data_IF_304972300698
#
_entry.id   IF_304972300698
#
_cell.length_a   1.000
_cell.length_b   1.000
_cell.length_c   1.000
_cell.angle_alpha   90.00
_cell.angle_beta   90.00
_cell.angle_gamma   90.00
#
_symmetry.space_group_name_H-M   'P 1'
#
loop_
_entity.id
_entity.type
_entity.pdbx_description
1 polymer ?
#
# COMPACT_ATOMS: atom_id res chain seq x y z
N UNK A 1 -5.97 -16.10 1.90
CA UNK A 1 -7.22 -15.37 2.02
C UNK A 1 -7.58 -13.92 1.24
N UNK A 2 -6.74 -12.67 1.73
CA UNK A 2 -6.82 -11.78 0.97
C UNK A 2 -7.04 -11.64 -0.48
N UNK A 3 -5.88 -12.39 -1.41
CA UNK A 3 -6.24 -12.92 -3.01
C UNK A 3 -7.74 -13.31 -3.01
N UNK A 4 -8.24 -13.62 -2.63
CA UNK A 4 -9.60 -14.25 -2.91
C UNK A 4 -11.06 -13.52 -2.34
N UNK A 5 -10.33 -12.45 -1.41
CA UNK A 5 -11.60 -11.21 -0.86
C UNK A 5 -11.61 -9.84 -1.86
N UNK A 6 -12.66 -9.07 -1.19
CA UNK A 6 -13.29 -7.84 -1.69
C UNK A 6 -13.33 -7.45 -1.01
N UNK A 7 -12.02 -5.90 -0.84
CA UNK A 7 -12.51 -5.02 0.18
C UNK A 7 -13.38 -4.23 0.17
N UNK A 8 -14.24 -3.81 -1.16
CA UNK A 8 -15.42 -3.06 -1.19
C UNK A 8 -16.41 -3.31 -0.54
N UNK A 9 -16.49 -4.60 0.33
CA UNK A 9 -17.85 -4.99 1.28
C UNK A 9 -17.55 -4.55 2.33
N UNK A 10 -15.94 -4.46 2.64
CA UNK A 10 -15.51 -3.90 4.17
C UNK A 10 -15.51 -2.01 4.46
N UNK A 11 -14.91 -1.50 3.13
CA UNK A 11 -14.33 -0.03 3.30
C UNK A 11 -15.73 0.65 2.56
N UNK A 12 -15.62 1.84 3.35
CA UNK A 12 -17.11 2.48 2.51
C UNK A 12 -15.92 3.57 1.52
N UNK A 13 -16.57 3.56 0.38
CA UNK A 13 -16.04 4.41 -0.69
C UNK A 13 -16.29 5.46 -0.93
N UNK A 14 -15.48 6.58 -1.38
CA UNK A 14 -16.19 7.78 -1.98
C UNK A 14 -17.59 7.39 -2.35
N UNK A 15 -17.93 7.26 -3.16
CA UNK A 15 -19.64 6.94 -3.86
C UNK A 15 -20.60 6.37 -2.90
N UNK A 16 -19.97 5.36 -2.02
CA UNK A 16 -21.11 5.06 -0.70
C UNK A 16 -21.63 6.57 0.32
N UNK A 17 -20.52 7.70 0.07
CA UNK A 17 -20.68 8.44 0.61
C UNK A 17 -21.69 9.91 -0.30
N UNK A 18 -20.77 10.24 -1.38
CA UNK A 18 -21.12 11.10 -2.25
C UNK A 18 -22.18 10.29 -3.52
N UNK A 19 -22.83 9.33 -3.88
CA UNK A 19 -23.49 8.74 -4.82
C UNK A 19 -22.36 8.85 -6.19
N UNK A 20 -21.74 9.21 -5.91
CA UNK A 20 -20.50 9.23 -7.11
C UNK A 20 -19.18 9.52 -7.00
N UNK A 21 -18.85 10.34 -7.88
CA UNK A 21 -17.37 10.99 -8.11
C UNK A 21 -17.50 12.41 -6.98
N UNK A 22 -17.00 12.48 -6.39
CA UNK A 22 -16.55 13.86 -5.67
C UNK A 22 -15.61 14.74 -6.11
N UNK A 23 -15.75 14.98 -7.33
CA UNK A 23 -15.27 16.08 -8.27
C UNK A 23 -14.63 17.89 -7.70
N UNK A 24 -14.93 18.00 -6.76
CA UNK A 24 -14.26 19.22 -6.13
C UNK A 24 -12.67 19.25 -5.98
N UNK A 25 -12.63 17.61 -5.59
CA UNK A 25 -11.08 17.74 -5.42
C UNK A 25 -10.55 16.29 -5.97
N UNK A 26 -11.51 16.03 -7.31
CA UNK A 26 -10.69 14.93 -8.20
C UNK A 26 -10.95 13.14 -7.29
N UNK A 27 -11.51 12.96 -6.57
CA UNK A 27 -11.85 12.10 -5.89
C UNK A 27 -12.72 11.36 -6.72
N UNK A 28 -11.74 9.89 -7.12
CA UNK A 28 -13.04 8.84 -8.02
C UNK A 28 -13.82 8.57 -7.02
N UNK A 29 -14.85 8.05 -7.13
CA UNK A 29 -15.75 6.95 -6.45
C UNK A 29 -16.02 5.75 -5.89
N UNK A 30 -14.53 5.22 -6.80
CA UNK A 30 -13.73 3.89 -6.64
C UNK A 30 -13.34 3.91 -4.98
N UNK A 31 -12.35 5.34 -5.01
CA UNK A 31 -11.46 5.50 -3.64
C UNK A 31 -12.01 5.17 -2.53
N UNK A 32 -11.24 4.31 -1.53
CA UNK A 32 -11.65 4.35 -0.40
C UNK A 32 -11.69 5.80 0.45
N UNK A 33 -12.81 5.89 1.15
CA UNK A 33 -13.09 7.03 1.68
C UNK A 33 -12.94 7.14 3.03
N UNK A 34 -13.33 5.85 3.57
CA UNK A 34 -12.56 4.97 5.36
C UNK A 34 -13.02 3.55 5.16
N UNK A 35 -11.76 3.21 5.73
CA UNK A 35 -11.42 1.96 6.05
C UNK A 35 -11.79 1.24 6.59
N UNK A 36 -12.19 -0.18 6.82
CA UNK A 36 -13.53 -0.73 7.53
C UNK A 36 -14.90 -0.07 8.07
N UNK A 37 -15.21 1.05 7.21
CA UNK A 37 -15.94 2.07 7.12
C UNK A 37 -17.51 1.27 6.98
N UNK A 38 -17.57 0.65 6.53
CA UNK A 38 -19.17 -0.63 6.55
C UNK A 38 -19.05 -1.52 7.65
N UNK A 39 -18.12 -1.61 8.62
CA UNK A 39 -18.05 -2.23 9.31
C UNK A 39 -18.78 -1.53 11.15
N UNK A 40 -19.23 -0.34 11.01
CA UNK A 40 -20.29 0.06 11.92
C UNK A 40 -21.61 -0.59 11.56
N UNK A 41 -22.13 -0.95 10.65
CA UNK A 41 -23.36 -1.65 10.27
C UNK A 41 -23.45 -3.02 10.71
N UNK A 42 -24.31 -3.39 10.99
CA UNK A 42 -24.51 -4.57 12.05
C UNK A 42 -25.09 -5.73 10.87
N UNK A 43 -25.95 -5.37 9.81
CA UNK A 43 -26.12 -6.42 8.57
C UNK A 43 -24.61 -6.20 7.31
N UNK A 44 -23.78 -5.52 7.42
CA UNK A 44 -22.67 -5.32 6.71
C UNK A 44 -21.85 -6.62 7.01
N UNK A 45 -21.68 -6.46 9.03
CA UNK A 45 -20.83 -7.65 9.64
C UNK A 45 -21.05 -9.04 9.32
N UNK A 46 -22.70 -9.24 8.92
CA UNK A 46 -22.82 -10.23 9.26
C UNK A 46 -23.21 -11.05 7.84
N UNK A 47 -22.75 -9.92 6.87
CA UNK A 47 -23.08 -10.82 5.46
C UNK A 47 -21.23 -10.85 4.90
N UNK A 48 -20.13 -10.84 5.69
CA UNK A 48 -19.10 -10.52 5.21
C UNK A 48 -17.86 -11.61 5.28
N UNK A 49 -17.14 -11.94 4.48
CA UNK A 49 -16.69 -13.10 4.46
C UNK A 49 -14.53 -12.63 5.27
N UNK A 50 -14.58 -13.83 5.70
CA UNK A 50 -12.79 -13.51 6.54
C UNK A 50 -11.73 -12.89 5.79
N UNK A 51 -12.05 -13.75 3.94
CA UNK A 51 -11.25 -13.78 2.67
C UNK A 51 -11.05 -12.03 2.93
N UNK A 52 -12.49 -11.09 2.71
CA UNK A 52 -12.97 -9.53 2.57
C UNK A 52 -12.24 -9.08 3.55
N UNK A 53 -11.97 -9.56 4.85
CA UNK A 53 -11.05 -8.73 5.98
C UNK A 53 -9.69 -8.59 6.21
N UNK A 54 -9.83 -9.93 5.38
CA UNK A 54 -8.46 -9.70 4.98
C UNK A 54 -7.51 -9.19 3.68
N UNK A 55 -8.45 -8.93 3.13
CA UNK A 55 -8.25 -8.08 1.77
C UNK A 55 -7.97 -6.62 2.09
N UNK A 56 -9.39 -6.04 2.80
CA UNK A 56 -9.82 -4.99 3.22
C UNK A 56 -8.11 -4.49 4.68
N UNK A 57 -8.03 -5.26 4.89
CA UNK A 57 -6.69 -5.10 6.13
C UNK A 57 -5.42 -4.74 5.37
N UNK A 58 -5.53 -5.92 4.33
CA UNK A 58 -4.28 -5.61 3.10
C UNK A 58 -3.87 -4.04 2.74
N UNK A 59 -5.36 -3.97 1.99
CA UNK A 59 -4.97 -2.91 1.50
C UNK A 59 -5.39 -1.32 2.25
N UNK A 60 -5.98 -1.58 3.08
CA UNK A 60 -5.77 -0.30 4.07
C UNK A 60 -3.95 0.12 4.44
N UNK A 61 -3.27 -1.45 4.83
CA UNK A 61 -2.03 -1.08 5.72
C UNK A 61 -0.87 -0.51 4.06
N UNK A 62 -1.32 -1.14 2.89
CA UNK A 62 -0.61 -0.81 1.93
C UNK A 62 -0.56 0.50 1.59
N UNK A 63 -2.40 0.85 1.32
CA UNK A 63 -2.37 2.24 0.66
C UNK A 63 -2.00 3.62 1.70
N UNK A 64 -1.64 3.12 3.47
CA UNK A 64 -1.41 4.19 4.18
C UNK A 64 -0.23 4.08 3.57
N UNK A 65 0.98 2.60 3.80
CA UNK A 65 2.09 3.32 3.43
C UNK A 65 2.70 4.11 2.09
N UNK A 66 2.16 3.49 1.19
CA UNK A 66 2.15 4.35 -0.19
C UNK A 66 1.51 6.11 0.03
N UNK A 67 0.79 6.43 0.92
CA UNK A 67 0.48 7.39 1.11
C UNK A 67 1.33 8.96 2.07
N UNK A 68 1.84 7.62 3.03
CA UNK A 68 3.20 8.36 3.70
C UNK A 68 4.69 8.57 2.71
N UNK A 69 4.67 7.14 2.08
CA UNK A 69 5.77 7.42 1.04
C UNK A 69 5.52 8.46 0.28
N UNK A 70 4.73 8.66 -0.43
CA UNK A 70 4.63 9.79 -1.48
C UNK A 70 5.03 11.36 -0.40
N UNK A 71 4.28 11.56 0.59
CA UNK A 71 4.54 12.62 1.30
C UNK A 71 5.40 12.84 1.37
N UNK A 72 6.63 11.95 1.91
CA UNK A 72 7.97 11.80 2.17
C UNK A 72 8.61 12.46 0.89
N UNK A 73 8.47 11.43 0.00
CA UNK A 73 8.58 11.84 -1.65
C UNK A 73 8.83 13.05 -1.91
N UNK A 74 7.48 13.93 -2.20
CA UNK A 74 7.45 15.18 -2.37
C UNK A 74 8.02 16.17 -1.92
N UNK A 75 8.36 16.11 0.04
CA UNK A 75 8.78 17.08 0.67
C UNK A 75 10.43 16.68 0.42
N UNK A 76 10.62 16.03 0.08
CA UNK A 76 12.28 15.63 -0.26
C UNK A 76 12.70 16.05 -1.29
N UNK A 77 11.88 16.24 -2.30
CA UNK A 77 11.68 16.29 -4.05
C UNK A 77 12.47 15.21 -4.40
N UNK A 78 12.29 14.01 -4.46
CA UNK A 78 12.42 12.49 -4.64
C UNK A 78 11.15 11.84 -5.65
N UNK A 79 12.02 11.52 -7.03
CA UNK A 79 10.71 10.85 -8.00
C UNK A 79 10.88 9.41 -7.96
N UNK A 80 11.84 8.62 -7.33
CA UNK A 80 11.72 6.90 -7.21
C UNK A 80 11.57 6.80 -5.74
N UNK A 81 11.00 6.25 -5.54
CA UNK A 81 10.69 5.65 -4.04
C UNK A 81 10.97 4.08 -4.36
N UNK A 82 11.90 3.44 -3.62
CA UNK A 82 12.20 1.93 -3.46
C UNK A 82 11.51 1.71 -2.69
N UNK A 83 10.24 0.24 -2.29
CA UNK A 83 9.91 -0.24 -1.17
C UNK A 83 10.16 -1.49 -1.34
N UNK A 84 11.23 -1.67 0.06
CA UNK A 84 11.59 -3.39 0.55
C UNK A 84 11.37 -3.73 2.18
N UNK A 85 11.26 -4.65 1.82
CA UNK A 85 11.21 -5.38 3.12
C UNK A 85 10.31 -6.66 3.46
N UNK A 86 10.12 -8.05 4.03
CA UNK A 86 9.56 -9.04 3.52
C UNK A 86 8.19 -8.65 3.80
N UNK A 87 7.66 -7.36 3.97
CA UNK A 87 5.79 -7.20 3.67
C UNK A 87 5.62 -7.58 2.46
N UNK A 88 6.70 -7.65 1.20
CA UNK A 88 6.13 -7.30 -0.15
C UNK A 88 6.65 -8.92 -0.51
N UNK A 89 7.11 -9.98 0.19
CA UNK A 89 7.43 -11.18 -0.15
C UNK A 89 6.41 -11.90 -0.73
N UNK A 90 6.51 -12.31 -2.03
CA UNK A 90 5.45 -12.93 -2.23
C UNK A 90 4.10 -12.19 -2.13
N UNK A 91 4.08 -11.01 -2.45
CA UNK A 91 2.65 -10.15 -2.69
C UNK A 91 2.35 -9.05 -3.40
N UNK A 92 2.27 -9.93 -4.02
CA UNK A 92 1.95 -9.10 -6.02
C UNK A 92 1.10 -8.00 -5.36
N UNK A 93 0.31 -8.23 -4.45
CA UNK A 93 -1.29 -7.54 -4.75
C UNK A 93 -0.92 -6.39 -3.83
N UNK A 94 0.22 -6.36 -2.72
CA UNK A 94 0.31 -5.22 -2.20
C UNK A 94 1.72 -4.02 -3.51
N UNK A 95 2.51 -4.93 -3.77
CA UNK A 95 3.07 -4.15 -4.57
C UNK A 95 2.32 -3.54 -6.22
N UNK A 96 1.34 -4.26 -6.36
CA UNK A 96 0.70 -3.39 -7.48
C UNK A 96 -0.58 -2.52 -6.75
N UNK A 97 -0.31 -2.25 -5.69
CA UNK A 97 -1.33 -1.42 -4.95
C UNK A 97 -0.57 0.14 -4.49
N UNK A 98 0.63 -0.27 -4.44
CA UNK A 98 1.73 0.80 -4.10
C UNK A 98 1.78 1.22 -5.43
N UNK A 99 2.67 0.55 -6.49
CA UNK A 99 2.61 1.25 -8.14
C UNK A 99 1.44 1.92 -8.44
N UNK A 100 0.71 1.68 -8.08
CA UNK A 100 -1.13 1.94 -8.37
C UNK A 100 -1.03 3.42 -7.85
N UNK A 101 -0.78 3.64 -6.45
CA UNK A 101 -1.28 4.67 -5.47
C UNK A 101 -0.01 5.93 -6.03
N UNK A 102 1.42 5.22 -6.04
CA UNK A 102 2.23 6.45 -6.47
C UNK A 102 2.04 7.03 -7.61
N UNK A 103 1.49 6.54 -8.83
CA UNK A 103 1.57 6.80 -10.00
C UNK A 103 0.61 7.80 -10.06
N UNK A 104 -1.02 7.31 -9.52
CA UNK A 104 -2.45 8.23 -9.88
C UNK A 104 -1.93 9.14 -8.49
N UNK A 105 -1.70 8.96 -7.39
CA UNK A 105 -1.84 10.28 -6.53
C UNK A 105 -0.86 11.76 -6.44
N UNK A 106 0.28 10.72 -7.36
CA UNK A 106 1.35 11.71 -7.88
C UNK A 106 1.47 12.12 -8.93
N UNK A 107 0.08 12.10 -9.81
CA UNK A 107 -0.14 12.26 -11.46
C UNK A 107 0.95 11.73 -12.47
N UNK A 108 1.33 10.77 -12.19
CA UNK A 108 2.79 10.06 -12.76
C UNK A 108 4.71 10.88 -12.26
N UNK A 109 4.35 11.56 -11.51
CA UNK A 109 5.79 12.27 -11.11
C UNK A 109 6.65 11.29 -10.05
N UNK A 110 5.47 9.67 -9.53
CA UNK A 110 6.58 9.25 -8.38
C UNK A 110 6.59 7.89 -9.14
N UNK A 111 7.63 7.39 -9.18
CA UNK A 111 7.60 5.97 -9.49
C UNK A 111 8.03 4.99 -8.63
N UNK A 112 7.34 4.08 -8.03
CA UNK A 112 7.41 2.83 -7.59
C UNK A 112 8.32 1.75 -7.49
N UNK A 113 9.49 1.43 -7.23
CA UNK A 113 10.09 0.37 -7.51
C UNK A 113 10.26 -1.14 -6.16
N UNK A 114 11.01 -1.73 -7.45
CA UNK A 114 10.72 -3.43 -6.12
C UNK A 114 12.06 -4.09 -6.21
N UNK A 115 12.57 -4.90 -5.41
CA UNK A 115 14.09 -5.07 -5.57
C UNK A 115 13.80 -6.89 -5.17
N UNK A 116 14.23 -7.80 -6.24
CA UNK A 116 14.37 -8.93 -5.85
C UNK A 116 14.91 -9.91 -4.55
N UNK A 117 15.28 -9.07 -3.82
CA UNK A 117 16.14 -9.36 -2.58
C UNK A 117 15.84 -8.14 -1.60
N UNK A 118 14.41 -7.92 -1.47
CA UNK A 118 13.78 -6.58 -0.86
C UNK A 118 13.63 -7.05 0.44
N UNK A 119 14.06 -8.17 1.26
CA UNK A 119 14.20 -8.46 2.34
C UNK A 119 15.34 -8.84 3.20
N UNK A 120 16.63 -8.56 2.46
CA UNK A 120 18.02 -9.38 2.78
C UNK A 120 19.36 -8.17 2.66
N UNK A 121 18.95 -7.21 2.46
CA UNK A 121 19.91 -5.88 2.22
C UNK A 121 20.09 -5.36 3.85
N UNK A 122 19.84 -5.79 5.16
CA UNK A 122 20.53 -5.48 6.12
C UNK A 122 21.16 -6.88 6.68
N UNK A 123 20.89 -8.24 6.29
CA UNK A 123 22.06 -8.65 6.76
C UNK A 123 23.34 -8.82 5.50
N UNK A 124 23.01 -8.63 4.19
CA UNK A 124 24.05 -8.08 3.14
C UNK A 124 24.99 -7.34 3.41
N UNK A 125 24.73 -6.33 4.21
CA UNK A 125 25.23 -5.13 5.09
C UNK A 125 26.29 -5.55 6.18
N UNK A 126 25.80 -6.13 7.00
CA UNK A 126 26.32 -6.91 8.27
C UNK A 126 27.54 -7.43 7.74
N UNK A 127 27.27 -8.40 6.68
CA UNK A 127 28.75 -8.94 5.79
C UNK A 127 29.62 -8.41 5.08
N UNK A 128 28.87 -7.82 4.73
CA UNK A 128 29.98 -6.47 3.90
C UNK A 128 30.80 -5.71 5.01
N UNK A 129 30.21 -5.36 6.12
CA UNK A 129 31.18 -4.92 6.94
C UNK A 129 31.99 -5.89 7.96
N UNK A 130 32.05 -7.08 7.89
CA UNK A 130 32.84 -7.66 8.16
C UNK A 130 34.02 -8.17 7.58
N UNK A 131 33.95 -8.07 6.22
CA UNK A 131 35.02 -8.20 4.73
C UNK A 131 35.99 -6.93 5.12
N UNK A 132 35.49 -5.51 5.44
CA UNK A 132 36.00 -4.70 5.30
C UNK A 132 37.15 -4.69 7.02
N UNK A 133 36.39 -5.32 8.08
CA UNK A 133 37.04 -5.03 8.62
C UNK A 133 38.61 -6.30 9.10
N UNK A 134 38.09 -7.13 7.78
CA UNK A 134 39.31 -8.33 7.47
C UNK A 134 40.72 -7.45 6.80
N UNK A 135 40.11 -6.69 5.80
CA UNK A 135 41.14 -5.96 4.79
C UNK A 135 42.11 -5.10 5.65
N UNK A 136 41.81 -4.56 6.72
CA UNK A 136 42.33 -3.85 7.11
C UNK A 136 42.94 -4.05 8.55
N UNK A 137 43.16 -5.43 8.23
CA UNK A 137 44.55 -6.20 9.26
C UNK A 137 45.35 -6.82 8.44
#
# INVERSE_FOLDING_TARGET
MAAKGDSTNVDKLVKDIYGGDYERFGLQGSAVASSFGNMMSKEKRDSISKEDLARATLVTITNNIGSIARMCALNENIDRVVFVGNFLRINMVSMKLLAYAMDFWSKGQLKALFLEHEGYFGAVGALLELFKMTDEQ
#
